data_IF_195904844767
#
_entry.id   IF_195904844767
#
_cell.length_a   1.000
_cell.length_b   1.000
_cell.length_c   1.000
_cell.angle_alpha   90.00
_cell.angle_beta   90.00
_cell.angle_gamma   90.00
#
_symmetry.space_group_name_H-M   'P 1'
#
loop_
_entity.id
_entity.type
_entity.pdbx_description
1 polymer ?
#
# COMPACT_ATOMS: atom_id res chain seq x y z
N UNK A 1 4.23 0.10 29.04
CA UNK A 1 4.33 0.17 28.22
C UNK A 1 4.16 -0.99 27.29
N UNK A 2 2.75 -1.27 26.92
CA UNK A 2 2.38 -2.60 26.11
C UNK A 2 3.36 -2.45 24.93
N UNK A 3 4.13 -3.66 24.98
CA UNK A 3 4.95 -3.97 23.46
C UNK A 3 4.32 -4.08 22.46
N UNK A 4 4.17 -3.88 21.22
CA UNK A 4 3.27 -3.77 19.89
C UNK A 4 3.72 -4.62 19.08
N UNK A 5 2.86 -5.52 18.92
CA UNK A 5 2.48 -6.90 18.06
C UNK A 5 3.86 -6.50 16.95
N UNK A 6 4.15 -7.16 16.23
CA UNK A 6 5.20 -6.81 14.98
C UNK A 6 4.28 -6.66 13.94
N UNK A 7 2.77 -6.62 13.93
CA UNK A 7 1.75 -6.25 12.82
C UNK A 7 1.47 -5.17 12.80
N UNK A 8 1.69 -4.65 14.36
CA UNK A 8 1.63 -3.28 14.79
C UNK A 8 2.48 -2.49 14.61
N UNK A 9 3.42 -2.91 14.60
CA UNK A 9 4.84 -2.02 13.86
C UNK A 9 5.07 -2.25 12.79
N UNK A 10 4.90 -2.43 12.13
CA UNK A 10 4.71 -2.81 10.54
C UNK A 10 3.50 -1.49 10.27
N UNK A 11 2.30 -1.90 10.45
CA UNK A 11 1.24 -0.36 10.13
C UNK A 11 1.59 0.48 10.62
N UNK A 12 2.57 0.63 11.61
CA UNK A 12 3.00 2.01 12.34
C UNK A 12 4.16 2.53 11.36
N UNK A 13 5.02 1.42 10.88
CA UNK A 13 5.67 1.92 9.88
C UNK A 13 5.26 2.28 8.31
N UNK A 14 4.29 1.69 7.52
CA UNK A 14 3.73 2.41 6.87
C UNK A 14 3.04 3.46 6.79
N UNK A 15 2.58 3.66 8.08
CA UNK A 15 1.53 5.37 8.04
C UNK A 15 2.94 6.33 8.37
N UNK A 16 3.90 6.08 8.92
CA UNK A 16 5.34 7.29 8.98
C UNK A 16 5.52 7.06 7.55
N UNK A 17 5.87 5.94 7.27
CA UNK A 17 6.36 6.35 5.71
C UNK A 17 5.72 7.42 4.36
N UNK A 18 3.92 6.82 4.77
CA UNK A 18 3.14 7.74 3.78
C UNK A 18 3.01 9.02 4.29
N UNK A 19 3.51 9.46 5.66
CA UNK A 19 2.95 10.46 6.25
C UNK A 19 4.23 11.38 5.67
N UNK A 20 5.28 10.61 5.81
CA UNK A 20 6.82 11.14 5.66
C UNK A 20 7.10 11.69 3.83
N UNK A 21 6.07 11.16 2.98
CA UNK A 21 6.07 10.77 1.59
C UNK A 21 5.22 11.97 1.03
N UNK A 22 4.07 12.02 1.68
CA UNK A 22 3.21 13.14 1.73
C UNK A 22 3.77 14.79 1.66
N UNK A 23 4.32 15.01 2.88
CA UNK A 23 5.19 16.07 3.35
C UNK A 23 6.25 16.01 2.29
N UNK A 24 7.39 15.11 2.17
CA UNK A 24 8.11 15.62 1.05
C UNK A 24 7.66 15.93 -0.20
N UNK A 25 6.36 15.22 -0.86
CA UNK A 25 6.21 15.26 -2.50
C UNK A 25 4.73 16.15 -2.66
N UNK A 26 4.20 15.78 -1.64
CA UNK A 26 2.73 16.70 -1.93
C UNK A 26 2.36 18.31 -1.30
N UNK A 27 3.25 18.34 -0.10
CA UNK A 27 3.60 19.77 0.32
C UNK A 27 4.01 20.50 -0.46
N UNK A 28 5.55 20.54 -0.98
CA UNK A 28 5.69 21.94 -1.97
C UNK A 28 4.94 22.14 -3.19
N UNK A 29 4.12 21.08 -3.51
CA UNK A 29 2.93 21.34 -5.07
C UNK A 29 2.01 21.75 -4.36
N UNK A 30 1.60 21.68 -3.47
CA UNK A 30 0.19 22.46 -2.69
C UNK A 30 0.49 23.58 -2.87
N UNK A 31 1.70 24.31 -2.01
CA UNK A 31 2.20 25.73 -2.26
C UNK A 31 2.65 25.80 -2.95
N UNK A 32 3.07 25.24 -4.31
CA UNK A 32 3.11 26.11 -5.88
C UNK A 32 1.60 26.43 -6.42
N UNK A 33 0.64 25.41 -5.80
CA UNK A 33 -0.55 25.55 -6.28
C UNK A 33 -1.19 27.03 -5.43
N UNK A 34 -0.83 26.86 -4.76
CA UNK A 34 -1.46 28.36 -3.44
C UNK A 34 -0.79 29.37 -4.27
N UNK A 35 0.15 29.59 -4.69
CA UNK A 35 0.90 30.65 -5.32
C UNK A 35 0.84 30.82 -6.48
N UNK A 36 0.30 29.94 -7.31
CA UNK A 36 -0.75 30.22 -8.98
C UNK A 36 -1.88 30.73 -8.66
N UNK A 37 -2.71 30.51 -7.58
CA UNK A 37 -3.90 30.83 -7.17
C UNK A 37 -3.34 32.24 -6.93
N UNK A 38 -2.83 32.37 -6.03
CA UNK A 38 -2.61 34.15 -5.25
C UNK A 38 -2.76 34.69 -6.80
N UNK A 39 -1.30 34.50 -7.95
CA UNK A 39 -0.75 35.23 -8.86
C UNK A 39 -2.32 35.02 -10.09
N UNK A 40 -3.13 34.63 -9.78
CA UNK A 40 -4.28 34.76 -10.94
C UNK A 40 -3.95 33.93 -11.90
N UNK A 41 -2.62 33.20 -11.67
CA UNK A 41 -2.67 32.21 -12.64
C UNK A 41 -2.98 30.97 -12.87
N UNK A 42 -4.38 31.05 -13.53
CA UNK A 42 -4.99 29.88 -13.44
C UNK A 42 -4.59 28.17 -13.97
N UNK A 43 -3.48 28.62 -15.01
CA UNK A 43 -3.02 27.55 -16.10
C UNK A 43 -2.15 27.07 -15.21
N UNK A 44 -0.88 27.69 -14.21
CA UNK A 44 0.15 27.02 -13.32
C UNK A 44 -1.07 26.10 -12.28
N UNK A 45 -1.84 26.73 -11.92
CA UNK A 45 -2.93 26.37 -10.77
C UNK A 45 -3.62 24.67 -10.79
N UNK A 46 -3.89 24.77 -12.48
CA UNK A 46 -4.76 23.69 -12.63
C UNK A 46 -3.94 22.36 -12.97
N UNK A 47 -1.96 22.67 -13.74
CA UNK A 47 -1.41 21.90 -13.69
C UNK A 47 -0.79 21.17 -12.07
N UNK A 48 -0.70 22.41 -11.19
CA UNK A 48 -0.26 21.91 -10.11
C UNK A 48 -0.97 20.76 -9.46
N UNK A 49 -2.06 21.13 -9.73
CA UNK A 49 -3.51 20.46 -8.97
C UNK A 49 -3.61 19.37 -9.19
N UNK A 50 -3.56 18.51 -10.57
CA UNK A 50 -3.41 17.24 -11.17
C UNK A 50 -2.07 16.91 -10.97
N UNK A 51 -1.33 17.74 -10.52
CA UNK A 51 0.21 17.07 -10.40
C UNK A 51 0.02 16.61 -8.89
N UNK A 52 -0.62 16.83 -7.95
CA UNK A 52 -0.86 16.96 -6.36
C UNK A 52 -1.17 16.03 -5.98
N UNK A 53 -2.61 15.71 -7.38
CA UNK A 53 -3.91 15.20 -7.15
C UNK A 53 -3.47 13.25 -7.32
N UNK A 54 -2.48 13.28 -8.57
CA UNK A 54 -1.38 12.27 -9.10
C UNK A 54 -1.04 11.27 -7.90
N UNK A 55 0.02 12.41 -7.53
CA UNK A 55 0.93 11.85 -6.93
C UNK A 55 0.12 11.21 -5.28
N UNK A 56 -0.69 12.18 -4.71
CA UNK A 56 -1.47 11.90 -3.75
C UNK A 56 -2.07 10.15 -3.62
N UNK A 57 -2.93 10.05 -4.92
CA UNK A 57 -3.38 9.26 -5.36
C UNK A 57 -2.29 7.57 -5.41
N UNK A 58 -1.84 7.78 -6.23
CA UNK A 58 -0.57 7.05 -5.63
C UNK A 58 0.16 6.69 -4.24
N UNK A 59 0.82 7.60 -3.90
CA UNK A 59 0.93 7.45 -2.58
C UNK A 59 0.00 6.61 -1.73
N UNK A 60 -1.04 6.80 -1.50
CA UNK A 60 -2.28 6.59 -0.90
C UNK A 60 -2.76 4.89 -1.31
N UNK A 61 -2.87 4.55 -2.76
CA UNK A 61 -2.87 2.94 -3.04
C UNK A 61 -1.51 2.23 -2.53
N UNK A 62 -0.43 3.19 -2.77
CA UNK A 62 1.02 2.01 -2.13
C UNK A 62 0.70 2.00 -0.81
N UNK A 63 0.26 3.04 0.25
CA UNK A 63 -0.24 2.59 1.49
C UNK A 63 -1.12 1.46 1.66
N UNK A 64 -2.15 1.65 0.45
CA UNK A 64 -3.21 0.59 1.17
C UNK A 64 -2.82 -0.65 0.54
N UNK A 65 -2.19 -0.93 -0.26
CA UNK A 65 -1.84 -2.12 -0.78
C UNK A 65 -0.76 -2.69 0.63
N UNK A 66 0.58 -1.65 0.96
CA UNK A 66 0.97 -2.14 2.29
C UNK A 66 -0.25 -2.33 3.82
N UNK A 67 -1.04 -2.07 3.40
CA UNK A 67 -1.77 -2.54 4.93
C UNK A 67 -2.22 -3.77 4.64
N UNK A 68 -2.99 -4.02 3.20
CA UNK A 68 -3.47 -5.11 2.64
C UNK A 68 -2.40 -6.03 2.86
N UNK A 69 -0.76 -6.33 2.94
CA UNK A 69 0.04 -7.23 2.88
C UNK A 69 -0.13 -7.73 4.32
N UNK A 70 -0.24 -6.43 5.14
CA UNK A 70 0.30 -6.83 6.98
C UNK A 70 -1.43 -7.94 6.99
N UNK A 71 -2.26 -7.10 6.62
CA UNK A 71 -3.75 -8.12 7.12
C UNK A 71 -3.84 -9.41 6.44
N UNK A 72 -3.30 -9.69 5.39
CA UNK A 72 -2.80 -11.37 4.79
C UNK A 72 -2.18 -12.20 5.85
N UNK A 73 -1.12 -11.28 6.35
CA UNK A 73 0.00 -12.00 6.73
C UNK A 73 -0.64 -12.07 8.41
N UNK A 74 -1.49 -11.20 8.79
CA UNK A 74 -1.89 -11.32 10.07
C UNK A 74 -3.00 -13.01 10.25
N UNK A 75 -3.67 -12.73 9.32
CA UNK A 75 -4.74 -13.75 9.07
C UNK A 75 -4.07 -15.14 8.68
N UNK A 76 -3.10 -15.41 8.08
CA UNK A 76 -2.24 -16.16 7.52
C UNK A 76 -1.61 -16.91 8.89
N UNK A 77 -1.15 -16.17 9.67
CA UNK A 77 -0.85 -16.44 10.94
C UNK A 77 -1.92 -17.17 11.95
N UNK A 78 -3.05 -16.21 11.81
CA UNK A 78 -3.91 -16.80 12.64
C UNK A 78 -4.54 -18.23 12.73
N UNK A 79 -4.38 -18.49 11.03
CA UNK A 79 -5.16 -18.98 10.06
C UNK A 79 -4.05 -20.85 10.74
N UNK A 80 -2.81 -20.70 10.88
CA UNK A 80 -1.18 -21.49 10.99
C UNK A 80 -1.56 -21.95 12.68
N UNK A 81 -2.16 -20.69 13.85
CA UNK A 81 -2.24 -21.02 14.76
C UNK A 81 -3.61 -22.04 15.12
N UNK A 82 -4.35 -21.97 14.37
CA UNK A 82 -5.72 -23.13 14.52
C UNK A 82 -5.73 -23.84 13.79
N UNK A 83 -4.45 -24.66 13.02
CA UNK A 83 -4.18 -25.83 12.46
C UNK A 83 -4.63 -25.88 10.92
N UNK A 84 -5.32 -24.43 10.43
CA UNK A 84 -6.03 -24.33 9.08
C UNK A 84 -5.24 -24.16 7.97
N UNK A 85 -5.30 -25.19 6.97
CA UNK A 85 -4.91 -24.33 5.59
C UNK A 85 -4.89 -23.33 5.12
N UNK A 86 -3.76 -22.49 5.04
CA UNK A 86 -3.30 -21.59 4.43
C UNK A 86 -3.64 -21.09 2.83
N UNK A 87 -3.25 -19.57 2.50
CA UNK A 87 -3.77 -19.61 0.81
C UNK A 87 -2.36 -20.21 0.45
N UNK A 88 -0.86 -20.21 0.76
CA UNK A 88 0.28 -20.99 0.55
C UNK A 88 0.16 -22.64 0.26
N UNK A 89 -0.85 -23.02 1.31
CA UNK A 89 -1.20 -24.57 1.20
C UNK A 89 -1.98 -25.06 0.17
N UNK A 90 -3.09 -24.16 -0.02
CA UNK A 90 -4.25 -24.26 -1.12
C UNK A 90 -3.27 -24.43 -2.32
N UNK A 91 -2.92 -23.54 -2.58
CA UNK A 91 -2.06 -22.81 -3.43
C UNK A 91 -0.79 -23.81 -4.43
N UNK A 92 -0.02 -24.44 -3.61
CA UNK A 92 1.00 -25.40 -3.88
C UNK A 92 0.36 -26.41 -4.24
N UNK A 93 -0.85 -26.99 -3.76
CA UNK A 93 -2.08 -27.68 -3.80
C UNK A 93 -2.50 -27.59 -5.08
N UNK A 94 -3.01 -26.65 -5.83
CA UNK A 94 -3.29 -26.17 -6.97
C UNK A 94 -1.83 -26.54 -7.98
N UNK A 95 -1.20 -26.27 -7.63
CA UNK A 95 0.31 -26.10 -8.89
C UNK A 95 0.69 -27.36 -8.91
N UNK A 96 1.24 -28.16 -7.65
CA UNK A 96 1.17 -29.59 -8.14
C UNK A 96 0.27 -30.86 -8.62
N UNK A 97 -1.24 -30.39 -8.93
CA UNK A 97 -2.46 -31.04 -10.02
C UNK A 97 -1.69 -30.42 -11.21
N UNK A 98 -1.75 -29.34 -11.22
CA UNK A 98 -1.51 -28.82 -12.85
C UNK A 98 -0.23 -29.53 -13.77
N UNK A 99 0.95 -29.56 -13.00
CA UNK A 99 2.04 -30.34 -13.67
C UNK A 99 1.63 -32.05 -13.62
N UNK A 100 1.17 -32.98 -12.88
CA UNK A 100 0.50 -34.12 -12.69
C UNK A 100 0.05 -34.05 -14.33
N UNK A 101 -0.77 -32.97 -14.51
CA UNK A 101 -1.74 -33.27 -15.77
C UNK A 101 -0.86 -33.00 -17.40
N UNK A 102 0.37 -32.11 -16.86
CA UNK A 102 1.36 -31.76 -17.88
C UNK A 102 2.04 -33.08 -18.61
N UNK A 103 2.31 -33.67 -17.47
CA UNK A 103 3.21 -34.59 -17.41
C UNK A 103 2.71 -36.33 -18.15
N UNK A 104 0.97 -36.12 -18.46
CA UNK A 104 0.49 -37.30 -18.90
C UNK A 104 0.41 -37.51 -20.98
N UNK A 105 1.01 -36.85 -20.89
CA UNK A 105 1.10 -36.95 -22.83
C UNK A 105 2.87 -37.90 -23.37
#
# INVERSE_FOLDING_TARGET
MTELTEYEYLQQYVMDRYCTSVEALVHPIHDLHKRSLLKGDMQSAEFFEAARNAIQQKLFSERIRSQDIIHWLKLDTELRQMGEQTYPDVMERYLNKIEVFDESY
#
